data_IF_561198484681
#
_entry.id   IF_561198484681
#
_cell.length_a   1.000
_cell.length_b   1.000
_cell.length_c   1.000
_cell.angle_alpha   90.00
_cell.angle_beta   90.00
_cell.angle_gamma   90.00
#
_symmetry.space_group_name_H-M   'P 1'
#
loop_
_entity.id
_entity.type
_entity.pdbx_description
1 polymer ?
#
# COMPACT_ATOMS: atom_id res chain seq x y z
N UNK A 1 23.02 5.30 3.03
CA UNK A 1 21.84 4.42 3.12
C UNK A 1 20.72 4.09 1.80
N UNK A 2 20.95 5.16 0.90
CA UNK A 2 20.06 5.16 -0.61
C UNK A 2 19.55 3.77 -1.31
N UNK A 3 20.98 3.36 -0.88
CA UNK A 3 20.56 1.56 -1.99
C UNK A 3 19.64 1.20 -1.30
N UNK A 4 19.60 0.81 0.25
CA UNK A 4 18.59 -0.27 0.96
C UNK A 4 17.16 0.24 1.01
N UNK A 5 17.09 1.91 0.33
CA UNK A 5 15.32 2.61 0.71
C UNK A 5 15.25 2.12 -0.90
N UNK A 6 16.21 2.30 -1.86
CA UNK A 6 15.67 1.68 -3.24
C UNK A 6 15.60 0.23 -3.39
N UNK A 7 15.95 -0.59 -2.45
CA UNK A 7 15.62 -2.48 -2.88
C UNK A 7 14.77 -2.55 -2.19
N UNK A 8 14.05 -1.69 -0.87
CA UNK A 8 13.23 -2.28 -0.12
C UNK A 8 12.31 -1.40 -0.72
N UNK A 9 11.90 -0.84 -0.89
CA UNK A 9 10.72 0.77 -2.07
C UNK A 9 10.19 -0.84 -3.29
N UNK A 10 11.53 -1.24 -3.77
CA UNK A 10 11.16 -2.42 -5.14
C UNK A 10 10.55 -3.37 -4.65
N UNK A 11 10.67 -4.65 -3.54
CA UNK A 11 10.33 -5.31 -3.04
C UNK A 11 8.89 -4.90 -2.02
N UNK A 12 8.70 -4.00 -2.04
CA UNK A 12 7.41 -3.79 -1.30
C UNK A 12 6.49 -3.39 -2.46
N UNK A 13 7.10 -2.88 -3.71
CA UNK A 13 6.22 -2.58 -4.88
C UNK A 13 5.67 -4.07 -5.55
N UNK A 14 6.77 -5.00 -5.62
CA UNK A 14 6.34 -5.87 -6.33
C UNK A 14 5.59 -6.91 -5.56
N UNK A 15 6.04 -7.24 -3.87
CA UNK A 15 5.10 -7.72 -2.93
C UNK A 15 3.28 -7.01 -2.74
N UNK A 16 2.91 -5.68 -3.46
CA UNK A 16 1.73 -5.25 -2.90
C UNK A 16 0.85 -5.64 -4.52
N UNK A 17 1.50 -5.61 -5.77
CA UNK A 17 1.29 -6.23 -6.81
C UNK A 17 1.17 -7.47 -6.45
N UNK A 18 2.04 -8.63 -5.73
CA UNK A 18 1.69 -10.49 -5.58
C UNK A 18 0.29 -10.37 -4.90
N UNK A 19 0.22 -9.08 -3.53
CA UNK A 19 -1.07 -9.00 -2.95
C UNK A 19 -2.44 -9.11 -4.02
N UNK A 20 -2.56 -8.24 -4.69
CA UNK A 20 -3.48 -7.89 -5.46
C UNK A 20 -4.10 -9.02 -6.57
N UNK A 21 -2.99 -9.25 -6.68
CA UNK A 21 -2.93 -10.22 -8.41
C UNK A 21 -3.37 -11.90 -7.56
N UNK A 22 -2.87 -11.95 -6.51
CA UNK A 22 -3.20 -13.38 -6.11
C UNK A 22 -4.53 -13.65 -5.46
N UNK A 23 -5.27 -14.58 -5.78
CA UNK A 23 -6.57 -15.15 -5.16
C UNK A 23 -6.54 -16.17 -4.26
N UNK A 24 -5.66 -16.54 -3.75
CA UNK A 24 -5.58 -17.18 -2.16
C UNK A 24 -5.15 -16.51 -1.40
N UNK A 25 -6.19 -15.82 -0.33
CA UNK A 25 -5.94 -14.60 0.82
C UNK A 25 -5.08 -14.83 1.70
N UNK A 26 -4.88 -16.30 1.87
CA UNK A 26 -3.22 -16.55 2.80
C UNK A 26 -2.11 -16.53 2.00
N UNK A 27 -2.19 -16.42 0.47
CA UNK A 27 -0.94 -16.38 0.09
C UNK A 27 -1.08 -14.39 -0.15
N UNK A 28 -1.97 -14.24 -0.51
CA UNK A 28 -1.84 -12.55 -0.55
C UNK A 28 -1.67 -11.82 0.96
N UNK A 29 -2.24 -12.47 1.99
CA UNK A 29 -1.63 -11.84 3.61
C UNK A 29 -0.27 -12.34 3.75
N UNK A 30 0.33 -13.09 3.30
CA UNK A 30 1.77 -13.37 3.54
C UNK A 30 2.74 -12.20 2.44
N UNK A 31 2.22 -12.19 1.68
CA UNK A 31 2.88 -11.26 0.17
C UNK A 31 2.46 -9.61 1.00
N UNK A 32 1.31 -9.58 1.86
CA UNK A 32 0.88 -8.15 2.38
C UNK A 32 1.94 -8.07 3.61
N UNK A 33 2.41 -8.90 4.31
CA UNK A 33 3.32 -8.73 5.20
C UNK A 33 4.94 -8.28 4.99
N UNK A 34 5.68 -9.07 3.67
CA UNK A 34 6.49 -8.89 3.03
C UNK A 34 6.81 -7.70 2.85
N UNK A 35 5.53 -6.75 2.23
CA UNK A 35 5.22 -5.65 1.70
C UNK A 35 5.89 -4.28 2.78
N UNK A 36 4.92 -4.55 4.03
CA UNK A 36 4.85 -3.88 5.23
C UNK A 36 6.48 -4.00 5.97
N UNK A 37 7.15 -5.08 6.38
CA UNK A 37 8.09 -5.40 6.47
C UNK A 37 9.27 -4.34 5.43
N UNK A 38 9.37 -4.18 4.45
CA UNK A 38 9.87 -3.87 3.49
C UNK A 38 9.61 -1.57 3.54
N UNK A 39 8.36 -1.78 3.53
CA UNK A 39 7.98 -0.39 3.98
C UNK A 39 8.68 0.06 5.68
N UNK A 40 8.79 -0.65 6.13
CA UNK A 40 9.52 0.09 7.71
C UNK A 40 11.01 0.06 7.56
N UNK A 41 11.65 -0.95 6.63
CA UNK A 41 12.75 -1.12 5.91
C UNK A 41 13.53 0.89 5.60
N UNK A 42 12.05 0.96 4.71
CA UNK A 42 12.43 2.30 3.69
C UNK A 42 11.86 3.31 4.79
N UNK A 43 11.37 2.89 5.76
CA UNK A 43 11.30 4.41 7.09
C UNK A 43 12.23 4.16 7.69
N UNK A 44 13.41 3.41 8.16
CA UNK A 44 14.34 2.96 8.77
C UNK A 44 15.08 3.63 7.69
N UNK A 45 15.45 3.83 6.25
CA UNK A 45 16.43 4.54 5.84
C UNK A 45 16.14 6.12 5.46
N UNK A 46 14.88 6.14 5.88
CA UNK A 46 14.51 7.64 6.20
C UNK A 46 15.12 8.67 7.40
N UNK A 47 15.77 7.62 8.11
CA UNK A 47 15.88 8.07 9.63
C UNK A 47 14.29 7.91 10.81
N UNK A 48 13.64 7.41 9.88
CA UNK A 48 12.16 7.38 10.70
C UNK A 48 11.99 5.93 11.69
N UNK A 49 13.41 6.18 12.88
CA UNK A 49 13.11 4.97 13.40
C UNK A 49 11.78 4.39 14.55
N UNK A 50 11.39 5.57 15.15
CA UNK A 50 9.70 5.23 15.54
C UNK A 50 9.00 4.75 15.06
N UNK A 51 8.29 5.21 13.82
CA UNK A 51 7.89 4.84 12.59
C UNK A 51 7.87 3.17 12.08
N UNK A 52 9.11 2.87 11.61
CA UNK A 52 9.27 1.90 11.30
C UNK A 52 9.01 1.16 11.96
N UNK A 53 9.60 1.33 13.57
CA UNK A 53 8.85 0.20 14.63
C UNK A 53 7.70 0.10 14.83
N UNK A 54 6.67 0.64 15.08
CA UNK A 54 5.43 1.29 15.30
C UNK A 54 4.85 -0.13 14.01
N UNK A 55 5.64 0.12 12.70
CA UNK A 55 4.84 -0.27 11.31
C UNK A 55 5.22 -2.03 11.26
N UNK A 56 6.45 -2.88 12.19
CA UNK A 56 7.04 -3.78 12.32
C UNK A 56 5.77 -4.21 13.45
N UNK A 57 5.25 -3.66 14.73
CA UNK A 57 5.06 -4.27 15.76
C UNK A 57 3.18 -4.12 15.58
N UNK A 58 2.89 -3.11 15.48
CA UNK A 58 1.44 -2.78 15.24
C UNK A 58 1.09 -3.41 13.88
N UNK A 59 1.32 -3.01 12.55
CA UNK A 59 0.70 -3.09 11.27
C UNK A 59 1.35 -4.95 10.71
N UNK A 60 2.63 -4.72 10.87
CA UNK A 60 3.01 -6.50 10.66
C UNK A 60 2.58 -7.38 11.54
N UNK A 61 2.59 -7.23 13.13
CA UNK A 61 3.01 -7.73 14.11
C UNK A 61 1.36 -7.94 14.33
N UNK A 62 0.74 -7.37 14.95
CA UNK A 62 -0.47 -7.47 15.84
C UNK A 62 -1.94 -7.29 14.55
N UNK A 63 -1.95 -6.47 13.75
CA UNK A 63 -2.92 -6.19 12.80
C UNK A 63 -3.17 -7.44 11.38
N UNK A 64 -2.09 -7.70 10.87
CA UNK A 64 -1.29 -8.63 9.89
C UNK A 64 -1.74 -9.73 10.63
N UNK A 65 -1.36 -10.17 11.98
CA UNK A 65 -1.49 -11.50 12.73
C UNK A 65 -2.83 -12.06 12.50
N UNK A 66 -3.94 -11.04 13.47
CA UNK A 66 -5.14 -10.98 13.23
C UNK A 66 -5.94 -11.32 11.77
N UNK A 67 -5.50 -11.25 11.29
CA UNK A 67 -6.08 -11.04 9.45
C UNK A 67 -5.88 -12.61 9.15
N UNK A 68 -4.33 -13.00 9.25
CA UNK A 68 -4.54 -13.84 8.84
C UNK A 68 -4.94 -15.24 10.04
N UNK A 69 -5.21 -15.17 11.04
CA UNK A 69 -6.22 -15.92 11.79
C UNK A 69 -7.43 -15.66 11.33
N UNK A 70 -8.30 -14.54 11.57
CA UNK A 70 -9.28 -15.11 10.70
C UNK A 70 -9.57 -15.40 9.52
N UNK A 71 -8.89 -14.99 8.76
CA UNK A 71 -8.95 -15.53 7.34
C UNK A 71 -8.86 -16.96 7.28
N UNK A 72 -8.16 -17.95 7.87
CA UNK A 72 -7.90 -19.25 8.33
C UNK A 72 -9.18 -19.41 8.37
N UNK A 73 -9.46 -18.98 9.88
CA UNK A 73 -10.50 -19.69 10.77
C UNK A 73 -11.87 -19.89 9.75
N UNK A 74 -11.67 -18.76 8.93
CA UNK A 74 -13.25 -18.45 7.95
C UNK A 74 -12.85 -19.59 6.72
N UNK A 75 -11.76 -20.09 6.59
CA UNK A 75 -11.35 -20.79 5.67
C UNK A 75 -11.96 -20.36 3.70
N UNK A 76 -11.58 -19.41 3.11
CA UNK A 76 -11.88 -18.43 2.02
C UNK A 76 -11.33 -19.32 0.81
N UNK A 77 -10.65 -20.25 1.17
CA UNK A 77 -9.96 -20.60 0.15
C UNK A 77 -10.66 -21.88 -0.64
N UNK A 78 -12.16 -22.18 -0.69
CA UNK A 78 -12.75 -23.19 -1.70
C UNK A 78 -13.74 -22.71 -2.86
N UNK A 79 -14.19 -21.69 -2.55
CA UNK A 79 -15.86 -21.33 -3.61
C UNK A 79 -15.52 -20.02 -3.92
N UNK A 80 -14.60 -19.24 -3.51
CA UNK A 80 -14.88 -17.84 -4.19
C UNK A 80 -13.54 -17.50 -5.16
N UNK A 81 -12.68 -18.20 -5.41
CA UNK A 81 -11.65 -18.13 -6.52
C UNK A 81 -12.05 -17.85 -7.72
N UNK A 82 -13.11 -18.65 -8.09
CA UNK A 82 -13.40 -18.63 -9.63
C UNK A 82 -14.44 -17.12 -9.27
N UNK A 83 -14.99 -16.78 -8.53
CA UNK A 83 -15.93 -15.37 -8.83
C UNK A 83 -14.73 -13.97 -8.57
N UNK A 84 -14.02 -14.03 -7.82
CA UNK A 84 -12.85 -12.84 -7.99
C UNK A 84 -11.96 -12.83 -9.22
N UNK A 85 -11.83 -14.38 -10.07
CA UNK A 85 -11.03 -14.12 -11.49
C UNK A 85 -11.86 -13.44 -12.33
N UNK A 86 -13.03 -13.42 -12.26
CA UNK A 86 -14.41 -12.68 -13.03
C UNK A 86 -14.15 -11.05 -12.68
N UNK A 87 -13.83 -10.89 -11.50
CA UNK A 87 -13.74 -9.36 -10.69
C UNK A 87 -12.36 -8.47 -10.81
N UNK A 88 -11.28 -9.40 -11.35
CA UNK A 88 -10.13 -9.11 -11.98
C UNK A 88 -10.02 -9.24 -13.19
N UNK A 89 -11.35 -9.04 -14.05
CA UNK A 89 -11.50 -8.62 -15.50
C UNK A 89 -11.20 -7.33 -15.78
N UNK A 90 -10.56 -7.03 -16.63
CA UNK A 90 -9.95 -5.25 -16.93
C UNK A 90 -10.90 -4.49 -17.36
N UNK A 91 -11.97 -4.47 -17.55
CA UNK A 91 -13.35 -3.99 -17.51
C UNK A 91 -13.69 -3.65 -16.70
N UNK A 92 -13.71 -3.60 -15.40
CA UNK A 92 -14.45 -2.84 -14.38
C UNK A 92 -13.27 -2.07 -13.85
N UNK A 93 -11.90 -2.45 -13.50
CA UNK A 93 -10.98 -1.05 -13.62
C UNK A 93 -11.06 0.03 -13.73
N UNK A 94 -11.55 -0.11 -14.85
CA UNK A 94 -11.76 1.49 -15.95
C UNK A 94 -12.48 2.77 -14.84
N UNK A 95 -13.43 2.33 -13.83
CA UNK A 95 -14.57 2.97 -12.65
C UNK A 95 -13.23 3.68 -11.62
N UNK A 96 -12.62 2.62 -10.86
CA UNK A 96 -11.47 2.79 -10.08
C UNK A 96 -10.41 3.57 -10.47
N UNK A 97 -9.67 3.47 -11.86
CA UNK A 97 -8.75 4.18 -12.22
C UNK A 97 -8.93 5.70 -12.62
N UNK A 98 -10.42 5.45 -13.39
CA UNK A 98 -10.45 7.11 -13.43
C UNK A 98 -11.12 8.34 -12.19
N UNK A 99 -11.37 7.54 -11.19
CA UNK A 99 -11.68 8.02 -9.75
C UNK A 99 -10.43 8.31 -9.04
N UNK A 100 -9.56 7.65 -9.75
CA UNK A 100 -8.19 7.59 -8.83
C UNK A 100 -7.16 8.76 -9.52
N UNK A 101 -7.35 8.82 -11.04
CA UNK A 101 -6.60 9.97 -11.92
C UNK A 101 -7.12 11.12 -11.21
N UNK A 102 -8.64 10.88 -11.13
CA UNK A 102 -9.26 12.92 -10.53
C UNK A 102 -8.49 13.06 -9.60
N UNK A 103 -8.79 12.21 -8.26
CA UNK A 103 -8.08 12.69 -6.96
C UNK A 103 -6.68 12.93 -6.94
N UNK A 104 -5.90 12.44 -7.85
CA UNK A 104 -3.97 12.71 -8.12
C UNK A 104 -4.24 14.01 -8.75
N UNK A 105 -4.98 14.34 -9.73
CA UNK A 105 -5.35 16.08 -10.25
C UNK A 105 -5.61 17.01 -9.39
N UNK A 106 -6.76 16.44 -8.83
CA UNK A 106 -7.38 17.54 -7.59
C UNK A 106 -6.32 17.75 -6.58
N UNK A 107 -4.89 16.38 -6.26
CA UNK A 107 -4.05 16.97 -5.27
C UNK A 107 -2.62 17.61 -5.89
N UNK A 108 -2.49 17.14 -7.11
CA UNK A 108 -1.46 18.25 -7.76
C UNK A 108 -1.59 19.81 -8.29
N UNK A 109 -3.04 19.74 -8.61
CA UNK A 109 -3.64 21.60 -8.30
C UNK A 109 -3.81 21.98 -6.98
N UNK A 110 -4.10 21.23 -5.86
CA UNK A 110 -4.10 21.90 -4.38
C UNK A 110 -2.38 22.11 -4.33
N UNK A 111 -1.15 21.48 -4.65
CA UNK A 111 -0.25 21.41 -4.34
C UNK A 111 0.39 22.18 -5.16
N UNK A 112 0.22 22.75 -6.12
CA UNK A 112 0.37 23.80 -7.14
C UNK A 112 -0.05 25.03 -6.57
N UNK A 113 -1.24 25.34 -5.81
CA UNK A 113 -1.99 26.56 -5.91
C UNK A 113 -1.27 26.60 -4.37
N UNK A 114 -1.05 26.05 -3.44
CA UNK A 114 -0.16 26.51 -2.38
C UNK A 114 1.14 26.97 -2.57
N UNK A 115 1.62 26.59 -3.54
CA UNK A 115 2.93 27.38 -4.05
C UNK A 115 2.80 28.85 -4.23
N UNK A 116 1.61 29.15 -5.04
CA UNK A 116 0.83 30.42 -5.34
C UNK A 116 1.12 30.85 -4.08
N UNK A 117 0.10 31.10 -3.17
CA UNK A 117 0.00 31.45 -1.92
C UNK A 117 1.24 31.91 -1.05
N UNK A 118 2.42 31.58 -1.45
CA UNK A 118 3.56 31.45 -0.64
C UNK A 118 4.43 32.55 -0.94
N UNK A 119 4.27 33.62 -1.68
CA UNK A 119 5.25 34.73 -1.48
C UNK A 119 4.58 36.37 -2.00
N UNK A 120 3.41 36.68 -1.21
CA UNK A 120 3.16 38.13 -1.23
C UNK A 120 2.36 38.54 0.01
N UNK A 121 3.36 38.26 1.69
CA UNK A 121 3.40 38.52 2.43
C UNK A 121 4.31 39.42 2.55
N UNK A 122 5.15 40.32 1.75
CA UNK A 122 5.69 41.41 2.33
C UNK A 122 5.19 43.06 1.55
N UNK A 123 4.88 43.67 2.60
CA UNK A 123 3.86 44.88 2.25
C UNK A 123 2.96 45.71 3.19
N UNK A 124 3.27 45.50 4.29
CA UNK A 124 2.99 46.74 5.07
C UNK A 124 3.29 46.87 6.65
#
# INVERSE_FOLDING_TARGET
>A
MEFAFYICGLIAILATLRVVTHTNPVHALLYLIISLLAIAGVFFSLGAYFAGALEIIVYAGAIMVLFVFVVMMLNLGGTEIEQERKWLQPGIWIGPAILSAVLLVVIVYAILGINDQGIDGCGD
#
